data_IF_261412723235
#
_entry.id   IF_261412723235
#
_cell.length_a   1.000
_cell.length_b   1.000
_cell.length_c   1.000
_cell.angle_alpha   90.00
_cell.angle_beta   90.00
_cell.angle_gamma   90.00
#
_symmetry.space_group_name_H-M   'P 1'
#
loop_
_entity.id
_entity.type
_entity.pdbx_description
1 polymer ?
#
# COMPACT_ATOMS: atom_id res chain seq x y z
N UNK A 1 17.19 15.49 8.89
CA UNK A 1 16.63 14.69 9.27
C UNK A 1 16.68 13.96 10.65
N UNK A 2 15.54 13.98 11.46
CA UNK A 2 15.85 13.37 12.20
C UNK A 2 15.49 11.62 12.29
N UNK A 3 16.20 11.47 13.28
CA UNK A 3 16.29 9.31 13.32
C UNK A 3 14.54 8.79 12.88
N UNK A 4 13.50 9.94 13.63
CA UNK A 4 12.14 9.34 13.77
C UNK A 4 12.02 9.29 12.49
N UNK A 5 12.05 10.65 11.65
CA UNK A 5 11.79 10.01 9.83
C UNK A 5 12.14 9.51 9.24
N UNK A 6 13.52 8.78 9.78
CA UNK A 6 14.15 7.95 8.99
C UNK A 6 13.15 6.69 8.54
N UNK A 7 13.20 5.92 10.31
CA UNK A 7 12.63 5.01 10.77
C UNK A 7 11.04 5.29 10.32
N UNK A 8 10.18 5.94 10.16
CA UNK A 8 9.07 6.27 9.92
C UNK A 8 8.64 6.13 8.35
N UNK A 9 9.74 6.45 7.40
CA UNK A 9 9.71 6.69 5.76
C UNK A 9 9.86 4.80 5.77
N UNK A 10 11.14 4.14 6.68
CA UNK A 10 11.10 2.84 6.26
C UNK A 10 10.35 2.30 6.50
N UNK A 11 9.63 2.23 7.34
CA UNK A 11 8.48 1.30 7.45
C UNK A 11 7.14 1.06 6.65
N UNK A 12 7.08 2.98 6.05
CA UNK A 12 6.06 2.93 5.07
C UNK A 12 6.55 2.76 3.65
N UNK A 13 7.98 2.17 3.60
CA UNK A 13 8.73 1.81 2.01
C UNK A 13 8.19 0.69 2.05
N UNK A 14 8.70 -0.30 3.37
CA UNK A 14 8.26 -1.75 3.50
C UNK A 14 7.07 -2.26 3.16
N UNK A 15 6.20 -1.55 3.64
CA UNK A 15 4.56 -2.03 3.69
C UNK A 15 3.92 -1.31 2.21
N UNK A 16 4.42 -0.30 1.68
CA UNK A 16 4.19 -0.37 -0.01
C UNK A 16 4.76 -1.34 -0.59
N UNK A 17 6.04 -1.86 -0.20
CA UNK A 17 6.68 -3.10 -1.40
C UNK A 17 5.91 -4.60 -0.70
N UNK A 18 5.71 -4.57 0.12
CA UNK A 18 4.62 -5.79 0.45
C UNK A 18 3.18 -5.78 -0.35
N UNK A 19 1.69 -4.68 0.17
CA UNK A 19 1.64 -4.10 -0.69
C UNK A 19 1.57 -4.54 -2.33
N UNK A 20 2.29 -4.10 -3.18
CA UNK A 20 2.98 -4.49 -4.29
C UNK A 20 3.37 -5.62 -4.63
N UNK A 21 3.43 -6.61 -3.49
CA UNK A 21 4.43 -7.86 -3.73
C UNK A 21 2.88 -8.74 -4.14
N UNK A 22 1.50 -8.07 -2.61
CA UNK A 22 0.90 -8.85 -2.61
C UNK A 22 -0.54 -8.95 -3.46
N UNK A 23 -0.42 -7.70 -4.03
CA UNK A 23 -1.09 -7.97 -5.54
C UNK A 23 -0.14 -8.16 -7.21
N UNK A 24 1.39 -7.85 -6.88
CA UNK A 24 1.64 -8.34 -8.52
C UNK A 24 1.46 -9.66 -8.60
N UNK A 25 2.00 -10.26 -7.31
CA UNK A 25 2.63 -11.23 -7.47
C UNK A 25 1.55 -12.59 -7.28
N UNK A 26 0.78 -12.20 -5.97
CA UNK A 26 -0.22 -13.41 -5.45
C UNK A 26 -1.62 -12.66 -5.58
N UNK A 27 -1.76 -11.86 -6.46
CA UNK A 27 -3.25 -11.12 -6.81
C UNK A 27 -4.38 -11.20 -5.72
N UNK A 28 -3.43 -10.73 -4.84
CA UNK A 28 -4.38 -10.46 -3.09
C UNK A 28 -5.02 -9.42 -2.78
N UNK A 29 -5.50 -9.00 -3.44
CA UNK A 29 -6.26 -7.56 -2.83
C UNK A 29 -6.73 -7.55 -1.77
N UNK A 30 -6.88 -8.38 -1.23
CA UNK A 30 -7.87 -8.38 0.27
C UNK A 30 -6.61 -8.20 1.63
N UNK A 31 -5.57 -8.85 1.24
CA UNK A 31 -3.96 -8.76 2.05
C UNK A 31 -4.05 -7.59 1.82
N UNK A 32 -3.58 -7.17 0.64
CA UNK A 32 -3.41 -5.75 0.24
C UNK A 32 -4.14 -4.24 1.18
N UNK A 33 -5.35 -4.91 0.49
CA UNK A 33 -6.26 -3.77 1.49
C UNK A 33 -6.04 -4.03 3.15
N UNK A 34 -5.75 -5.04 4.03
CA UNK A 34 -5.49 -5.26 5.21
C UNK A 34 -4.49 -4.17 5.54
N UNK A 35 -3.46 -4.70 5.04
CA UNK A 35 -2.03 -3.64 5.02
C UNK A 35 -1.86 -2.59 5.34
N UNK A 36 -3.19 -1.60 4.31
CA UNK A 36 -3.55 -0.14 4.00
C UNK A 36 -4.19 0.27 5.00
N UNK A 37 -5.29 -0.01 5.48
CA UNK A 37 -6.05 -0.26 6.80
C UNK A 37 -5.14 -0.21 7.70
N UNK A 38 -4.85 -1.62 8.37
CA UNK A 38 -3.73 -1.53 9.61
C UNK A 38 -2.65 -0.73 9.64
N UNK A 39 -1.95 -0.01 8.71
CA UNK A 39 -0.85 0.87 8.78
C UNK A 39 -1.17 2.25 8.28
N UNK A 40 -2.35 2.61 8.36
CA UNK A 40 -2.96 3.66 8.20
C UNK A 40 -2.49 4.60 6.44
N UNK A 41 -2.51 4.04 5.93
CA UNK A 41 -1.84 4.37 4.55
C UNK A 41 -2.56 5.09 3.77
N UNK A 42 -2.65 6.32 2.80
CA UNK A 42 -3.10 6.46 1.78
C UNK A 42 -3.67 6.48 0.96
N UNK A 43 -4.04 5.91 0.21
CA UNK A 43 -3.92 5.88 -1.58
C UNK A 43 -2.99 6.48 -2.20
N UNK A 44 -3.26 8.20 -1.96
CA UNK A 44 -2.15 8.50 -2.80
C UNK A 44 -0.43 8.60 -2.28
N UNK A 45 -0.19 8.17 -1.16
CA UNK A 45 0.87 7.89 -0.54
C UNK A 45 1.58 6.47 -1.09
N UNK A 46 1.08 5.54 -1.85
CA UNK A 46 1.05 4.51 -2.36
C UNK A 46 1.45 5.21 -3.90
N UNK A 47 0.39 5.76 -4.89
CA UNK A 47 0.83 6.19 -6.40
C UNK A 47 1.48 7.19 -5.68
N UNK A 48 2.63 8.11 -4.89
CA UNK A 48 3.55 8.48 -5.25
C UNK A 48 4.61 7.46 -4.98
N UNK A 49 5.03 7.10 -4.19
CA UNK A 49 5.80 5.83 -4.12
C UNK A 49 6.10 5.01 -4.61
N UNK A 50 4.93 4.35 -5.34
CA UNK A 50 5.78 3.50 -6.20
C UNK A 50 4.87 3.99 -7.92
N UNK A 51 5.53 3.09 -8.96
CA UNK A 51 4.96 2.99 -10.65
C UNK A 51 4.75 1.90 -10.70
N UNK A 52 4.82 0.56 -9.90
CA UNK A 52 4.57 -0.84 -10.13
C UNK A 52 3.36 -1.10 -10.29
N UNK A 53 2.28 -0.80 -9.67
CA UNK A 53 1.07 -0.33 -10.10
C UNK A 53 -0.12 0.20 -10.92
N UNK A 54 -0.39 -0.61 -11.73
CA UNK A 54 -1.04 -0.27 -12.84
C UNK A 54 -2.64 0.69 -12.20
N UNK A 55 -3.22 1.54 -13.26
CA UNK A 55 -3.96 2.23 -12.65
C UNK A 55 -5.69 1.46 -12.50
N UNK A 56 -5.48 0.21 -12.99
CA UNK A 56 -6.70 -0.97 -12.70
C UNK A 56 -6.66 -1.69 -11.22
N UNK A 57 -5.01 -1.85 -11.03
CA UNK A 57 -4.75 -2.86 -9.39
C UNK A 57 -5.23 -1.69 -8.47
N UNK A 58 -4.30 -0.02 -8.76
CA UNK A 58 -5.05 0.93 -7.56
C UNK A 58 -6.60 1.23 -7.67
N UNK A 59 -7.44 0.79 -8.35
CA UNK A 59 -8.56 1.01 -8.12
C UNK A 59 -9.27 -0.24 -7.58
N UNK A 60 -8.79 -1.32 -8.13
CA UNK A 60 -9.41 -2.88 -7.48
C UNK A 60 -9.09 -2.33 -5.52
N UNK A 61 -7.35 -2.10 -5.29
CA UNK A 61 -7.26 -1.44 -4.05
C UNK A 61 -8.04 -1.03 -3.35
N UNK A 62 -8.53 0.45 -4.18
CA UNK A 62 -9.92 0.78 -3.14
C UNK A 62 -11.06 0.22 -3.18
N UNK A 63 -11.24 -0.52 -4.26
CA UNK A 63 -12.68 -1.29 -3.87
C UNK A 63 -12.53 -2.00 -2.90
N UNK A 64 -11.52 -2.91 -2.55
CA UNK A 64 -11.25 -3.85 -1.58
C UNK A 64 -11.07 -3.15 -0.04
N UNK A 65 -10.53 -2.09 -0.51
CA UNK A 65 -10.32 -1.31 1.60
C UNK A 65 -11.78 -0.86 1.18
N UNK A 66 -12.30 -0.05 0.56
CA UNK A 66 -13.42 0.36 0.74
C UNK A 66 -14.92 -0.36 1.61
N UNK A 67 -14.59 -1.90 0.66
CA UNK A 67 -15.74 -2.85 0.91
C UNK A 67 -15.47 -3.69 2.68
N UNK A 68 -14.09 -2.65 3.13
CA UNK A 68 -13.80 -3.32 4.32
C UNK A 68 -13.58 -2.75 5.51
N UNK A 69 -14.55 -1.29 4.96
CA UNK A 69 -14.50 -0.37 5.73
C UNK A 69 -16.21 0.37 6.88
#
# INVERSE_FOLDING_TARGET
MDAQDVQRNSELSEAIVEIVRSIKYERNFDKASQIVIEKNISMTSIVERTLRLQMFEVAKLCDAVLAKK
#
